data_IF_438159922395
#
_entry.id   IF_438159922395
#
_cell.length_a   1.000
_cell.length_b   1.000
_cell.length_c   1.000
_cell.angle_alpha   90.00
_cell.angle_beta   90.00
_cell.angle_gamma   90.00
#
_symmetry.space_group_name_H-M   'P 1'
#
loop_
_entity.id
_entity.type
_entity.pdbx_description
1 polymer ?
#
# COMPACT_ATOMS: atom_id res chain seq x y z
N UNK A 1 18.33 -0.15 -2.78
CA UNK A 1 17.04 0.31 -2.15
C UNK A 1 17.98 0.32 -0.62
N UNK A 2 17.33 1.70 -0.59
CA UNK A 2 17.59 2.59 1.29
C UNK A 2 16.26 1.66 1.73
N UNK A 3 16.14 0.61 2.79
CA UNK A 3 15.13 -0.67 3.35
C UNK A 3 14.76 0.61 4.33
N UNK A 4 15.60 1.25 4.72
CA UNK A 4 14.72 2.42 5.94
C UNK A 4 13.64 3.66 5.60
N UNK A 5 14.21 4.00 4.43
CA UNK A 5 13.65 4.92 3.84
C UNK A 5 12.06 4.53 2.78
N UNK A 6 12.80 3.42 2.69
CA UNK A 6 11.41 2.53 2.09
C UNK A 6 10.08 1.89 3.28
N UNK A 7 10.81 1.54 4.19
CA UNK A 7 10.04 1.00 5.38
C UNK A 7 9.46 2.05 6.18
N UNK A 8 9.89 3.55 6.34
CA UNK A 8 9.36 4.81 7.03
C UNK A 8 8.02 5.21 5.82
N UNK A 9 8.18 5.12 4.43
CA UNK A 9 7.53 5.25 3.36
C UNK A 9 6.52 4.44 3.67
N UNK A 10 6.28 3.18 3.36
CA UNK A 10 5.35 1.81 3.44
C UNK A 10 4.53 2.27 4.85
N UNK A 11 5.36 2.77 6.07
CA UNK A 11 4.47 2.85 7.47
C UNK A 11 3.44 4.03 7.40
N UNK A 12 3.76 5.49 7.12
CA UNK A 12 3.21 6.37 6.75
C UNK A 12 1.91 6.33 5.61
N UNK A 13 2.67 5.72 4.80
CA UNK A 13 1.55 5.79 3.77
C UNK A 13 0.13 4.75 4.17
N UNK A 14 0.88 3.57 4.77
CA UNK A 14 -0.46 2.76 5.23
C UNK A 14 -1.00 3.35 6.03
N UNK A 15 -0.74 4.35 7.39
CA UNK A 15 -1.49 4.76 7.95
C UNK A 15 -2.42 6.03 7.29
N UNK A 16 -1.60 6.84 6.50
CA UNK A 16 -2.60 7.87 5.98
C UNK A 16 -3.81 6.92 5.18
N UNK A 17 -3.62 6.57 3.85
CA UNK A 17 -4.31 5.74 3.54
C UNK A 17 -5.32 4.77 4.38
N UNK A 18 -4.87 4.13 5.53
CA UNK A 18 -6.14 3.99 6.39
C UNK A 18 -7.05 4.65 6.75
N UNK A 19 -6.99 5.75 7.10
CA UNK A 19 -7.49 7.19 7.58
C UNK A 19 -8.40 7.78 6.09
N UNK A 20 -7.97 7.96 5.20
CA UNK A 20 -8.04 8.56 4.31
C UNK A 20 -8.99 7.70 3.62
N UNK A 21 -8.93 6.03 3.29
CA UNK A 21 -9.92 5.30 2.91
C UNK A 21 -11.34 5.64 3.15
N UNK A 22 -12.41 6.27 2.40
CA UNK A 22 -13.72 5.83 2.36
C UNK A 22 -13.78 4.46 1.90
N UNK A 23 -14.41 3.04 2.65
CA UNK A 23 -15.04 2.24 1.82
C UNK A 23 -15.76 2.26 0.32
N UNK A 24 -16.63 3.62 0.56
CA UNK A 24 -17.19 3.65 -0.61
C UNK A 24 -17.31 4.78 -1.87
N UNK A 25 -15.53 4.95 -1.48
CA UNK A 25 -15.04 6.15 -2.69
C UNK A 25 -13.72 4.73 -3.69
N UNK A 26 -13.80 3.27 -3.38
CA UNK A 26 -13.12 2.37 -3.74
C UNK A 26 -13.37 2.15 -4.81
N UNK A 27 -13.46 2.23 -5.91
CA UNK A 27 -13.09 1.64 -7.43
C UNK A 27 -12.54 0.66 -7.18
N UNK A 28 -13.67 -0.42 -7.36
CA UNK A 28 -12.81 -2.08 -7.13
C UNK A 28 -13.38 -2.66 -8.65
N UNK A 29 -12.00 -2.39 -9.22
CA UNK A 29 -11.66 -3.27 -10.45
C UNK A 29 -11.97 -4.86 -9.98
N UNK A 30 -12.76 -5.79 -11.37
CA UNK A 30 -13.13 -6.82 -11.65
C UNK A 30 -12.88 -7.99 -10.37
N UNK A 31 -14.38 -7.28 -9.31
CA UNK A 31 -13.95 -8.53 -8.46
C UNK A 31 -13.19 -8.51 -7.34
N UNK A 32 -12.98 -7.42 -6.32
CA UNK A 32 -12.10 -7.82 -4.93
C UNK A 32 -10.91 -6.97 -4.44
N UNK A 33 -10.46 -6.52 -5.46
CA UNK A 33 -9.17 -5.59 -6.04
C UNK A 33 -9.15 -4.26 -6.43
N UNK A 34 -8.71 -3.35 -5.70
CA UNK A 34 -8.56 -1.74 -6.32
C UNK A 34 -6.92 -1.51 -5.67
N UNK A 35 -6.10 -1.11 -6.89
CA UNK A 35 -4.38 -0.86 -7.00
C UNK A 35 -4.68 0.69 -7.16
N UNK A 36 -3.55 1.67 -6.05
CA UNK A 36 -3.83 3.01 -6.45
C UNK A 36 -2.28 3.15 -6.56
N UNK A 37 -1.52 3.94 -7.50
CA UNK A 37 0.03 3.77 -7.59
C UNK A 37 0.19 5.48 -6.90
N UNK A 38 1.29 5.43 -6.51
CA UNK A 38 2.03 7.59 -6.51
C UNK A 38 3.79 7.20 -6.40
N UNK A 39 4.13 8.45 -7.09
CA UNK A 39 5.52 7.86 -7.14
C UNK A 39 6.17 9.33 -5.85
N UNK A 40 6.79 8.80 -5.30
CA UNK A 40 7.34 10.05 -4.25
C UNK A 40 8.96 9.79 -4.19
N UNK A 41 9.64 11.43 -4.64
CA UNK A 41 10.95 11.59 -4.66
C UNK A 41 11.77 12.14 -3.05
N UNK A 42 12.21 11.43 -3.09
CA UNK A 42 13.40 11.44 -1.18
C UNK A 42 14.52 10.87 -1.73
N UNK A 43 15.62 11.85 -1.05
CA UNK A 43 16.66 11.81 -1.36
C UNK A 43 17.35 11.95 -2.20
N UNK A 44 17.00 12.36 -3.51
CA UNK A 44 17.15 11.98 -5.03
C UNK A 44 16.86 11.27 -5.40
N UNK A 45 16.15 10.15 -4.95
CA UNK A 45 15.82 8.68 -5.47
C UNK A 45 14.17 8.45 -5.46
N UNK A 46 13.49 8.00 -6.76
CA UNK A 46 12.20 8.12 -7.05
C UNK A 46 11.85 6.60 -6.73
N UNK A 47 11.20 6.74 -5.51
CA UNK A 47 10.05 5.67 -5.11
C UNK A 47 8.56 5.42 -5.78
N UNK A 48 8.44 4.35 -6.64
CA UNK A 48 7.34 3.70 -6.61
C UNK A 48 6.39 3.13 -5.73
N UNK A 49 5.03 3.79 -4.82
CA UNK A 49 4.50 3.07 -3.84
C UNK A 49 3.08 2.79 -4.18
N UNK A 50 2.82 1.54 -4.02
CA UNK A 50 1.62 0.98 -4.71
C UNK A 50 0.84 0.59 -3.21
N UNK A 51 -0.23 0.81 -3.61
CA UNK A 51 -1.39 1.10 -2.35
C UNK A 51 -2.08 -0.47 -2.95
N UNK A 52 -2.58 -1.48 -2.38
CA UNK A 52 -3.76 -2.33 -3.27
C UNK A 52 -4.75 -2.82 -1.81
N UNK A 53 -6.00 -2.96 -2.16
CA UNK A 53 -6.90 -2.70 -1.47
C UNK A 53 -7.62 -3.95 -1.77
N UNK A 54 -7.10 -5.18 -1.17
CA UNK A 54 -7.93 -6.71 -1.21
C UNK A 54 -9.70 -7.01 -0.13
N UNK A 55 -10.47 -7.17 -1.10
CA UNK A 55 -11.54 -7.73 -0.19
C UNK A 55 -11.14 -9.53 -0.41
N UNK A 56 -11.77 -9.31 1.15
CA UNK A 56 -11.32 -11.56 1.62
C UNK A 56 -12.55 -11.95 1.51
N UNK A 57 -12.23 -13.18 0.74
CA UNK A 57 -13.25 -13.78 0.04
C UNK A 57 -14.26 -14.01 0.89
N UNK A 58 -15.71 -14.71 1.39
CA UNK A 58 -16.32 -14.44 2.55
C UNK A 58 -16.37 -13.73 3.56
N UNK A 59 -15.43 -13.00 4.05
CA UNK A 59 -15.42 -12.22 4.73
C UNK A 59 -15.92 -10.75 4.36
N UNK A 60 -16.36 -9.82 5.19
CA UNK A 60 -16.85 -8.30 5.30
C UNK A 60 -15.51 -7.99 5.69
N UNK A 61 -13.65 -8.44 5.46
CA UNK A 61 -12.94 -7.84 6.04
C UNK A 61 -12.36 -7.28 4.41
N UNK A 62 -11.32 -6.44 5.04
CA UNK A 62 -10.54 -5.68 3.77
C UNK A 62 -9.27 -5.95 4.27
N UNK A 63 -8.31 -6.11 3.40
CA UNK A 63 -6.85 -6.13 3.87
C UNK A 63 -6.24 -5.04 2.67
N UNK A 64 -5.38 -4.20 3.64
CA UNK A 64 -4.70 -2.95 2.83
C UNK A 64 -2.80 -2.97 2.61
N UNK A 65 -2.64 -3.06 1.14
CA UNK A 65 -1.17 -3.19 1.84
C UNK A 65 -0.59 -2.22 0.55
N UNK A 66 0.56 -1.49 1.21
CA UNK A 66 1.19 -0.37 0.62
C UNK A 66 2.61 -1.67 -0.20
N UNK A 67 2.92 -1.41 -0.61
CA UNK A 67 4.56 -2.13 -1.49
C UNK A 67 5.29 -0.52 -1.86
N UNK A 68 6.55 -0.41 -0.89
CA UNK A 68 7.27 0.24 -1.87
C UNK A 68 8.35 -0.28 -2.61
N UNK A 69 8.92 0.32 -3.88
CA UNK A 69 9.95 -0.35 -4.65
C UNK A 69 10.87 1.00 -5.16
N UNK A 70 11.77 1.24 -5.79
CA UNK A 70 12.26 2.18 -6.04
C UNK A 70 12.49 1.87 -7.60
N UNK A 71 12.13 3.07 -8.66
CA UNK A 71 11.92 3.47 -10.02
C UNK A 71 13.47 3.04 -10.69
N UNK A 72 14.54 3.02 -10.13
CA UNK A 72 15.67 3.85 -10.54
C UNK A 72 16.11 2.65 -11.77
N UNK A 73 16.30 3.43 -13.05
CA UNK A 73 16.67 2.70 -14.41
C UNK A 73 17.45 1.54 -14.28
N UNK A 74 17.11 0.77 -14.89
CA UNK A 74 17.87 -0.76 -15.31
C UNK A 74 18.53 -1.82 -14.32
N UNK A 75 17.51 -2.06 -13.02
CA UNK A 75 17.91 -3.23 -12.47
C UNK A 75 16.32 -4.13 -11.91
N UNK A 76 16.67 -4.98 -12.39
CA UNK A 76 15.46 -6.66 -13.00
C UNK A 76 15.21 -7.08 -11.50
N UNK A 77 15.72 -6.90 -10.53
CA UNK A 77 15.24 -6.87 -8.85
C UNK A 77 15.40 -6.00 -8.03
N UNK A 78 15.04 -4.91 -8.31
CA UNK A 78 14.75 -3.79 -7.65
C UNK A 78 14.09 -4.24 -6.08
N UNK A 79 14.68 -4.59 -4.75
CA UNK A 79 14.31 -4.69 -3.46
C UNK A 79 13.17 -4.03 -3.81
N UNK A 80 11.45 -4.39 -2.56
CA UNK A 80 10.57 -4.20 -2.84
C UNK A 80 10.32 -4.21 -0.47
N UNK A 81 9.85 -3.36 -0.32
CA UNK A 81 9.17 -3.46 0.98
C UNK A 81 8.17 -3.27 1.31
N UNK A 82 7.22 -4.53 1.67
CA UNK A 82 5.76 -4.36 1.72
C UNK A 82 5.25 -4.24 3.06
N UNK A 83 4.30 -3.61 3.35
CA UNK A 83 2.97 -3.52 4.85
C UNK A 83 1.85 -3.98 4.03
N UNK A 84 1.44 -4.50 5.72
CA UNK A 84 -0.01 -4.64 5.35
C UNK A 84 -1.21 -4.33 6.60
N UNK A 85 -2.26 -4.16 6.62
CA UNK A 85 -3.30 -3.95 7.87
C UNK A 85 -4.23 -4.49 7.14
N UNK A 86 -5.16 -4.66 7.88
CA UNK A 86 -6.91 -4.90 7.99
C UNK A 86 -7.57 -3.88 8.31
N UNK A 87 -8.41 -3.78 7.36
CA UNK A 87 -9.60 -2.62 7.33
C UNK A 87 -10.92 -3.38 7.80
N UNK A 88 -11.88 -3.13 8.54
CA UNK A 88 -12.78 -3.85 8.86
C UNK A 88 -14.24 -2.54 8.94
N UNK A 89 -15.22 -3.09 8.55
CA UNK A 89 -16.36 -2.37 8.28
C UNK A 89 -16.52 -1.20 9.19
N UNK A 90 -16.52 -1.03 9.79
CA UNK A 90 -16.94 -0.32 11.21
C UNK A 90 -15.63 0.92 11.00
N UNK A 91 -14.74 0.88 10.22
CA UNK A 91 -13.75 1.91 10.06
C UNK A 91 -11.90 1.55 10.86
N UNK A 92 -12.30 0.83 11.72
CA UNK A 92 -11.13 0.03 12.34
C UNK A 92 -10.17 -0.26 11.35
N UNK A 93 -9.00 0.37 11.63
CA UNK A 93 -7.67 -0.39 10.86
C UNK A 93 -6.57 -1.39 12.06
N UNK A 94 -6.17 -2.21 11.79
CA UNK A 94 -5.17 -3.41 12.07
C UNK A 94 -3.98 -3.73 11.54
N UNK A 95 -2.64 -2.84 11.70
CA UNK A 95 -1.59 -3.10 11.18
C UNK A 95 -1.16 -4.74 11.48
N UNK A 96 -1.18 -5.53 9.85
CA UNK A 96 -0.34 -7.14 10.02
C UNK A 96 0.86 -6.84 10.19
N UNK A 97 1.27 -8.56 10.63
CA UNK A 97 2.53 -8.96 10.98
C UNK A 97 3.17 -9.01 9.77
#
# INVERSE_FOLDING_TARGET
MNKEVATRLAEVRLAQWSRDADYNDLEWADSNESTTTEHVLDGGVDYKVELTVWREQHAREYTMGVRVSETARRRFFGGAVSRYGRMFPDGRFVEGP
#
